data_IF_084641297729
#
_entry.id   IF_084641297729
#
_cell.length_a   1.000
_cell.length_b   1.000
_cell.length_c   1.000
_cell.angle_alpha   90.00
_cell.angle_beta   90.00
_cell.angle_gamma   90.00
#
_symmetry.space_group_name_H-M   'P 1'
#
loop_
_entity.id
_entity.type
_entity.pdbx_description
1 polymer ?
#
# COMPACT_ATOMS: atom_id res chain seq x y z
N UNK A 1 2.12 -12.76 7.56
CA UNK A 1 2.36 -12.29 6.53
C UNK A 1 3.94 -11.93 6.47
N UNK A 2 4.18 -12.54 5.53
CA UNK A 2 5.85 -12.93 5.35
C UNK A 2 6.39 -11.01 4.57
N UNK A 3 7.59 -11.11 4.74
CA UNK A 3 8.24 -10.05 3.97
C UNK A 3 6.81 -9.89 2.09
N UNK A 4 7.40 -10.93 1.68
CA UNK A 4 6.42 -11.00 0.14
C UNK A 4 4.97 -10.19 0.63
N UNK A 5 4.40 -10.42 1.51
CA UNK A 5 3.27 -9.99 1.16
C UNK A 5 3.09 -8.46 1.83
N UNK A 6 4.48 -7.80 2.73
CA UNK A 6 4.37 -6.44 2.29
C UNK A 6 4.90 -5.60 1.34
N UNK A 7 5.89 -6.62 0.42
CA UNK A 7 6.18 -6.10 -1.15
C UNK A 7 5.11 -6.23 -1.66
N UNK A 8 4.73 -6.80 -1.49
CA UNK A 8 3.23 -6.96 -2.41
C UNK A 8 2.10 -5.68 -1.86
N UNK A 9 1.96 -5.85 -1.00
CA UNK A 9 1.05 -4.35 -0.40
C UNK A 9 1.96 -2.84 -0.67
N UNK A 10 3.10 -2.69 -0.87
CA UNK A 10 3.50 -1.85 -1.70
C UNK A 10 3.82 -1.41 -2.72
N UNK A 11 3.97 -2.85 -3.47
CA UNK A 11 3.79 -2.60 -5.24
C UNK A 11 1.77 -2.32 -5.32
N UNK A 12 0.96 -3.08 -4.79
CA UNK A 12 -0.69 -2.64 -5.17
C UNK A 12 -1.04 -1.20 -4.94
N UNK A 13 0.27 -0.59 -3.96
CA UNK A 13 -0.20 0.43 -3.61
C UNK A 13 0.61 1.56 -4.69
N UNK A 14 1.53 1.39 -4.93
CA UNK A 14 2.01 2.06 -6.19
C UNK A 14 1.57 1.89 -7.03
N UNK A 15 1.40 0.53 -7.64
CA UNK A 15 0.50 0.05 -9.04
C UNK A 15 -0.74 1.21 -8.88
N UNK A 16 -1.29 1.01 -8.54
CA UNK A 16 -3.15 1.92 -8.30
C UNK A 16 -3.19 3.17 -7.81
N UNK A 17 -1.99 3.45 -7.01
CA UNK A 17 -2.49 4.81 -6.59
C UNK A 17 -1.33 5.60 -7.61
N UNK A 18 -0.01 5.21 -7.75
CA UNK A 18 0.82 6.13 -8.12
C UNK A 18 1.08 5.92 -9.88
N UNK A 19 0.70 4.71 -10.20
CA UNK A 19 0.97 4.61 -11.76
C UNK A 19 -0.25 4.16 -12.96
N UNK A 20 -1.11 3.47 -12.28
CA UNK A 20 -2.47 3.74 -12.87
C UNK A 20 -2.79 4.90 -13.53
N UNK A 21 -3.16 5.93 -12.48
CA UNK A 21 -3.60 7.26 -12.80
C UNK A 21 -2.81 7.60 -13.91
N UNK A 22 -1.43 7.45 -14.09
CA UNK A 22 -0.68 8.21 -15.67
C UNK A 22 -0.48 6.93 -16.84
N UNK A 23 -0.82 6.03 -16.85
CA UNK A 23 -0.98 5.00 -17.54
C UNK A 23 -2.18 5.15 -18.53
N UNK A 24 -2.89 5.96 -18.76
CA UNK A 24 -3.94 6.49 -19.79
C UNK A 24 -5.17 6.79 -19.16
N UNK A 25 -5.95 7.33 -20.07
CA UNK A 25 -7.23 7.19 -19.20
C UNK A 25 -8.65 6.58 -19.33
N UNK A 26 -8.29 5.17 -19.72
CA UNK A 26 -8.96 4.30 -19.71
C UNK A 26 -8.98 3.93 -18.06
N UNK A 27 -8.20 4.00 -17.07
CA UNK A 27 -8.30 3.58 -15.73
C UNK A 27 -9.11 5.15 -14.93
N UNK A 28 -8.83 6.46 -15.33
CA UNK A 28 -9.54 7.41 -14.72
C UNK A 28 -10.93 7.20 -15.46
N UNK A 29 -11.39 6.78 -16.85
CA UNK A 29 -12.67 6.52 -16.80
C UNK A 29 -13.49 5.36 -16.10
N UNK A 30 -12.79 4.50 -15.84
CA UNK A 30 -12.79 3.51 -15.11
C UNK A 30 -14.02 3.76 -13.92
N UNK A 31 -12.83 4.40 -13.15
CA UNK A 31 -12.81 5.07 -11.86
C UNK A 31 -14.16 6.19 -11.73
N UNK A 32 -14.21 7.14 -12.80
CA UNK A 32 -15.23 8.16 -13.42
C UNK A 32 -16.67 6.94 -13.67
N UNK A 33 -16.54 5.93 -14.14
CA UNK A 33 -18.23 4.82 -14.04
C UNK A 33 -18.34 4.37 -13.02
N UNK A 34 -17.68 4.18 -11.96
CA UNK A 34 -18.37 3.93 -10.66
C UNK A 34 -19.01 4.53 -9.31
N UNK A 35 -20.28 4.13 -8.40
CA UNK A 35 -21.10 4.69 -8.04
C UNK A 35 -20.46 5.61 -6.93
N UNK A 36 -20.66 6.60 -6.74
CA UNK A 36 -19.94 8.04 -6.14
C UNK A 36 -19.79 7.55 -4.66
N UNK A 37 -19.75 6.68 -3.84
CA UNK A 37 -19.18 6.20 -2.91
C UNK A 37 -17.96 5.60 -3.10
N UNK A 38 -17.79 4.83 -4.45
CA UNK A 38 -16.77 4.26 -4.65
C UNK A 38 -15.62 5.19 -5.08
N UNK A 39 -15.85 6.48 -5.96
CA UNK A 39 -15.06 7.24 -6.32
C UNK A 39 -14.32 8.21 -5.03
N UNK A 40 -15.00 7.94 -3.88
CA UNK A 40 -14.78 9.19 -2.52
C UNK A 40 -13.68 7.82 -1.89
N UNK A 41 -14.34 6.50 -2.08
CA UNK A 41 -13.07 5.87 -1.44
C UNK A 41 -12.13 5.71 -1.60
N UNK A 42 -11.98 5.44 -3.22
CA UNK A 42 -10.67 5.59 -3.92
C UNK A 42 -9.84 6.59 -3.66
N UNK A 43 -10.34 7.74 -3.39
CA UNK A 43 -9.88 9.10 -3.25
C UNK A 43 -9.12 9.33 -1.84
N UNK A 44 -10.06 8.97 -0.88
CA UNK A 44 -9.84 8.87 0.56
C UNK A 44 -8.10 7.88 1.10
N UNK A 45 -8.44 6.57 -0.26
CA UNK A 45 -7.13 5.70 0.26
C UNK A 45 -6.14 6.37 -0.20
N UNK A 46 -5.88 7.19 -1.15
CA UNK A 46 -4.59 7.75 -1.45
C UNK A 46 -3.94 7.73 -0.24
N UNK A 47 -3.99 7.52 1.05
CA UNK A 47 -2.94 7.37 1.99
C UNK A 47 -2.43 5.95 2.04
N UNK A 48 -1.39 6.07 2.02
CA UNK A 48 -0.56 4.43 1.72
C UNK A 48 -0.83 3.87 3.06
N UNK A 49 -0.63 4.62 4.25
CA UNK A 49 -1.32 3.60 5.52
C UNK A 49 -2.64 3.59 5.83
N UNK A 50 -3.92 4.30 5.34
CA UNK A 50 -5.26 3.95 5.18
C UNK A 50 -5.58 2.63 4.17
N UNK A 51 -4.99 2.46 3.31
CA UNK A 51 -5.31 1.84 2.11
C UNK A 51 -4.31 0.31 2.58
N UNK A 52 -3.29 0.77 3.09
CA UNK A 52 -2.05 -0.52 3.67
C UNK A 52 -3.15 -1.35 4.68
N UNK A 53 -3.99 -0.62 5.06
CA UNK A 53 -4.80 -1.41 6.63
C UNK A 53 -5.55 -2.43 6.08
N UNK A 54 -6.45 -1.68 4.92
CA UNK A 54 -7.12 -2.71 4.00
C UNK A 54 -6.83 -4.06 3.12
N UNK A 55 -5.27 -3.43 2.59
CA UNK A 55 -4.54 -4.24 2.00
C UNK A 55 -4.03 -5.30 2.95
N UNK A 56 -3.74 -5.02 4.20
CA UNK A 56 -3.28 -5.92 5.08
C UNK A 56 -4.13 -6.67 5.66
N UNK A 57 -5.32 -6.39 5.95
CA UNK A 57 -6.45 -7.46 6.56
C UNK A 57 -6.45 -8.40 5.62
N UNK A 58 -6.70 -8.00 3.70
CA UNK A 58 -7.22 -8.82 2.77
C UNK A 58 -6.38 -9.80 2.71
N UNK A 59 -4.76 -9.31 2.72
CA UNK A 59 -3.78 -10.49 2.34
C UNK A 59 -3.51 -11.45 3.86
N UNK A 60 -3.72 -11.10 4.74
CA UNK A 60 -3.77 -12.12 6.13
C UNK A 60 -5.27 -12.71 5.23
N UNK A 61 -6.23 -12.15 5.29
CA UNK A 61 -7.71 -13.25 5.06
C UNK A 61 -6.91 -14.25 3.97
N UNK A 62 -6.87 -14.00 2.81
CA UNK A 62 -6.68 -15.09 1.60
C UNK A 62 -4.93 -15.73 1.94
N UNK A 63 -4.50 -14.96 2.40
CA UNK A 63 -2.84 -15.93 3.20
C UNK A 63 -2.71 -16.88 4.28
N UNK A 64 -3.77 -16.54 4.93
CA UNK A 64 -3.54 -16.99 6.48
C UNK A 64 -2.39 -16.72 6.94
N UNK A 65 -1.63 -16.13 6.92
CA UNK A 65 -0.21 -15.87 7.37
C UNK A 65 -0.33 -14.67 8.48
N UNK A 66 0.72 -14.33 9.62
CA UNK A 66 0.77 -13.15 10.47
C UNK A 66 1.88 -12.72 10.07
N UNK A 67 2.34 -11.19 9.96
CA UNK A 67 2.87 -10.10 10.12
C UNK A 67 3.88 -10.64 11.25
N UNK A 68 3.57 -10.33 12.37
CA UNK A 68 3.95 -11.05 13.97
C UNK A 68 3.32 -12.15 14.96
N UNK A 69 3.77 -12.85 14.25
CA UNK A 69 3.57 -14.72 15.05
C UNK A 69 3.05 -14.18 16.28
N UNK A 70 3.55 -13.17 17.10
CA UNK A 70 2.73 -12.91 18.79
C UNK A 70 1.15 -12.49 18.45
N UNK A 71 0.85 -11.82 17.35
CA UNK A 71 -0.29 -11.55 17.35
C UNK A 71 -1.31 -12.87 17.20
N UNK A 72 -1.12 -14.01 16.36
CA UNK A 72 -1.68 -14.95 16.22
C UNK A 72 -2.11 -15.92 17.51
N UNK A 73 -0.87 -15.53 18.31
CA UNK A 73 -0.84 -16.24 19.45
C UNK A 73 -2.33 -15.45 20.41
N UNK A 74 -2.56 -14.26 20.41
CA UNK A 74 -3.36 -13.94 21.02
C UNK A 74 -5.26 -14.44 21.14
N UNK A 75 -5.12 -15.45 20.19
CA UNK A 75 -6.37 -16.20 20.36
C UNK A 75 -6.33 -16.81 20.99
N UNK A 76 -4.88 -17.60 21.81
CA UNK A 76 -4.85 -18.77 22.73
C UNK A 76 -5.19 -18.05 24.16
N UNK A 77 -4.86 -16.37 24.25
CA UNK A 77 -5.05 -16.11 25.59
C UNK A 77 -6.34 -15.93 25.44
N UNK A 78 -6.76 -14.98 24.31
CA UNK A 78 -8.15 -14.40 24.93
C UNK A 78 -9.42 -14.76 23.77
N UNK A 79 -9.49 -15.76 23.22
CA UNK A 79 -10.34 -16.72 22.47
C UNK A 79 -10.33 -16.11 21.57
N UNK A 80 -11.83 -15.95 20.80
CA UNK A 80 -12.43 -15.44 19.49
C UNK A 80 -11.87 -13.50 19.90
N UNK A 81 -12.44 -13.37 20.59
CA UNK A 81 -11.61 -11.76 21.20
C UNK A 81 -10.53 -11.55 20.39
N UNK A 82 -9.42 -12.03 21.16
CA UNK A 82 -7.86 -11.94 21.10
C UNK A 82 -7.62 -12.29 19.45
N UNK A 83 -8.24 -13.22 18.63
CA UNK A 83 -8.07 -13.90 17.33
C UNK A 83 -8.73 -12.24 16.61
N UNK A 84 -9.59 -11.16 16.29
CA UNK A 84 -9.94 -10.18 16.23
C UNK A 84 -8.99 -9.04 16.37
N UNK A 85 -8.49 -8.58 17.43
CA UNK A 85 -7.60 -7.86 17.40
C UNK A 85 -6.36 -8.43 17.53
N UNK A 86 -6.17 -9.75 17.24
CA UNK A 86 -4.67 -9.80 17.03
C UNK A 86 -4.72 -9.47 15.20
N UNK A 87 -5.79 -10.04 14.86
CA UNK A 87 -6.08 -9.66 13.14
C UNK A 87 -5.39 -8.13 13.09
N UNK A 88 -6.47 -7.06 13.26
CA UNK A 88 -6.49 -5.98 13.53
C UNK A 88 -5.08 -5.18 13.52
N UNK A 89 -4.10 -5.85 14.94
CA UNK A 89 -3.07 -5.33 15.36
C UNK A 89 -2.01 -5.29 13.69
N UNK A 90 -1.83 -6.43 13.23
CA UNK A 90 -1.55 -7.37 12.80
C UNK A 90 -1.55 -6.71 11.12
N UNK A 91 -2.51 -6.02 10.81
CA UNK A 91 -2.99 -4.97 9.86
C UNK A 91 -2.59 -3.92 10.10
N UNK A 92 -2.44 -3.27 11.22
CA UNK A 92 -2.17 -1.82 11.62
C UNK A 92 -0.62 -1.79 11.77
N UNK A 93 -0.27 -3.06 12.20
CA UNK A 93 1.55 -3.03 11.91
C UNK A 93 1.75 -2.72 10.36
N UNK A 94 1.44 -4.12 9.66
CA UNK A 94 1.24 -3.64 8.26
C UNK A 94 1.17 -2.49 7.54
N UNK A 95 0.10 -2.03 7.80
CA UNK A 95 0.32 -0.13 7.62
C UNK A 95 0.93 0.40 7.30
N UNK A 96 1.33 0.66 8.95
CA UNK A 96 2.72 1.32 9.12
C UNK A 96 3.99 0.70 8.01
N UNK A 97 4.32 -0.60 8.24
CA UNK A 97 5.46 -0.67 7.34
C UNK A 97 5.21 -0.50 5.77
N UNK A 98 4.05 -0.56 5.46
CA UNK A 98 3.34 -0.38 3.63
C UNK A 98 3.91 1.37 3.29
N UNK A 99 3.36 2.40 4.41
CA UNK A 99 3.80 3.62 4.24
C UNK A 99 5.13 3.82 4.61
N UNK A 100 5.50 3.06 5.15
CA UNK A 100 7.01 3.42 5.26
C UNK A 100 8.03 2.92 4.20
N UNK A 101 7.45 1.77 3.63
CA UNK A 101 8.32 1.30 2.40
C UNK A 101 8.09 2.01 1.01
N UNK A 102 6.84 2.53 0.58
CA UNK A 102 6.40 3.76 -0.39
C UNK A 102 7.36 5.12 0.24
N UNK A 103 7.35 5.48 1.22
CA UNK A 103 7.69 6.93 1.40
C UNK A 103 9.29 6.59 1.30
N UNK A 104 9.94 5.28 1.38
CA UNK A 104 11.57 5.12 1.17
C UNK A 104 11.77 4.78 -0.37
N UNK A 105 10.80 4.20 -0.78
CA UNK A 105 11.12 3.86 -2.33
C UNK A 105 10.93 5.22 -3.08
N UNK A 106 9.91 7.00 -2.91
CA UNK A 106 9.64 7.23 -3.06
C UNK A 106 11.05 8.25 -2.73
N UNK A 107 11.67 8.84 -1.69
CA UNK A 107 12.75 8.85 -1.27
C UNK A 107 13.76 8.61 -1.49
N UNK A 108 14.40 7.42 -2.45
CA UNK A 108 15.11 6.68 -3.19
C UNK A 108 15.01 7.21 -4.80
N UNK A 109 14.13 7.57 -5.04
CA UNK A 109 13.40 8.06 -6.24
C UNK A 109 14.05 9.71 -6.69
N UNK A 110 13.92 10.16 -5.38
CA UNK A 110 14.40 11.57 -5.62
C UNK A 110 15.96 11.71 -5.83
N UNK A 111 17.00 11.37 -5.59
CA UNK A 111 18.35 11.91 -6.25
C UNK A 111 18.39 11.34 -7.91
N UNK A 112 17.71 10.35 -8.13
CA UNK A 112 17.64 9.56 -9.08
C UNK A 112 17.04 10.95 -10.00
N UNK A 113 15.72 11.44 -10.25
CA UNK A 113 15.22 12.68 -10.56
C UNK A 113 15.92 14.06 -10.65
N UNK A 114 16.54 14.16 -9.49
CA UNK A 114 17.95 15.36 -9.30
C UNK A 114 18.06 15.09 -10.55
N UNK A 115 18.90 13.73 -10.75
CA UNK A 115 20.52 13.31 -11.40
C UNK A 115 19.31 13.56 -13.27
N UNK A 116 18.21 13.42 -13.51
CA UNK A 116 18.14 13.76 -14.61
C UNK A 116 17.66 14.70 -14.99
N UNK A 117 17.06 15.83 -14.19
CA UNK A 117 16.93 17.34 -14.17
C UNK A 117 18.44 17.68 -15.07
N UNK A 118 19.75 17.91 -13.71
CA UNK A 118 20.98 18.32 -14.52
C UNK A 118 20.85 17.79 -15.33
N UNK A 119 20.78 16.40 -16.10
CA UNK A 119 21.70 15.92 -17.31
C UNK A 119 20.63 16.59 -18.30
N UNK A 120 19.05 16.97 -18.19
CA UNK A 120 18.89 18.16 -19.12
C UNK A 120 19.00 19.54 -19.20
N UNK A 121 19.52 19.64 -17.92
CA UNK A 121 20.20 21.22 -17.78
C UNK A 121 21.26 21.59 -18.65
N UNK A 122 22.16 20.17 -18.66
CA UNK A 122 23.28 20.22 -19.40
C UNK A 122 23.55 19.84 -20.21
N UNK A 123 23.05 18.88 -21.17
CA UNK A 123 22.77 18.60 -22.45
C UNK A 123 21.96 19.68 -23.63
N UNK A 124 20.42 20.13 -22.51
CA UNK A 124 19.54 20.21 -23.62
C UNK A 124 18.34 19.07 -24.11
N UNK A 125 17.10 19.27 -24.19
CA UNK A 125 16.52 17.81 -24.52
C UNK A 125 17.26 17.55 -25.82
N UNK A 126 16.73 16.43 -26.19
CA UNK A 126 17.26 15.84 -27.70
C UNK A 126 15.94 16.33 -28.48
#
# INVERSE_FOLDING_TARGET
MTYHNLILGISIYLLLWEHLPHWGSWFKRLIAALPGPLQTLYEQWRCPYCVGFWIGLALHAVTGNWLFPAFGQMSADWGLVGAVLGWVFDGLAFAVLNKTGVIAINALSYPALLGMAKKQEMYGDP
#
